data_IF_099595791429
#
_entry.id   IF_099595791429
#
_cell.length_a   1.000
_cell.length_b   1.000
_cell.length_c   1.000
_cell.angle_alpha   90.00
_cell.angle_beta   90.00
_cell.angle_gamma   90.00
#
_symmetry.space_group_name_H-M   'P 1'
#
loop_
_entity.id
_entity.type
_entity.pdbx_description
1 polymer ?
#
# COMPACT_ATOMS: atom_id res chain seq x y z
N UNK A 1 -38.59 18.55 24.41
CA UNK A 1 -37.39 18.36 24.74
C UNK A 1 -36.43 19.30 24.73
N UNK A 2 -35.77 20.19 25.80
CA UNK A 2 -35.12 21.32 25.58
C UNK A 2 -33.82 20.93 24.55
N UNK A 3 -33.64 21.23 23.21
CA UNK A 3 -32.20 20.88 22.73
C UNK A 3 -31.45 20.70 23.30
N UNK A 4 -30.44 19.77 23.88
CA UNK A 4 -28.60 20.04 24.40
C UNK A 4 -28.28 20.67 23.45
N UNK A 5 -27.38 22.00 24.29
CA UNK A 5 -26.57 22.82 23.70
C UNK A 5 -25.86 22.35 23.08
N UNK A 6 -24.59 22.74 22.08
CA UNK A 6 -22.99 22.12 22.09
C UNK A 6 -22.32 22.86 22.89
N UNK A 7 -21.65 21.83 23.57
CA UNK A 7 -20.49 21.94 24.81
C UNK A 7 -19.23 20.95 24.60
N UNK A 8 -18.49 20.72 25.59
CA UNK A 8 -16.78 19.89 24.84
C UNK A 8 -17.42 18.71 25.44
N UNK A 9 -18.37 18.66 26.72
CA UNK A 9 -18.39 16.96 26.74
C UNK A 9 -19.41 16.36 26.29
N UNK A 10 -20.46 17.47 25.52
CA UNK A 10 -21.95 16.13 24.46
C UNK A 10 -21.40 16.73 23.12
N UNK A 11 -20.42 17.49 22.89
CA UNK A 11 -19.85 17.25 21.35
C UNK A 11 -20.14 16.53 20.51
N UNK A 12 -19.40 15.57 20.43
CA UNK A 12 -19.68 14.27 19.24
C UNK A 12 -21.05 13.93 19.53
N UNK A 13 -21.77 13.72 20.60
CA UNK A 13 -23.43 12.99 20.51
C UNK A 13 -24.12 13.93 19.46
N UNK A 14 -23.91 15.65 19.99
CA UNK A 14 -24.62 16.82 19.06
C UNK A 14 -24.92 16.11 17.37
N UNK A 15 -23.33 16.14 17.38
CA UNK A 15 -23.08 15.90 15.69
C UNK A 15 -23.55 14.85 15.27
N UNK A 16 -23.70 14.12 16.06
CA UNK A 16 -23.79 12.47 15.46
C UNK A 16 -25.10 12.55 15.40
N UNK A 17 -26.12 13.29 16.39
CA UNK A 17 -27.23 13.00 16.40
C UNK A 17 -28.21 13.62 15.10
N UNK A 18 -27.41 14.62 14.73
CA UNK A 18 -27.46 15.03 13.34
C UNK A 18 -28.06 14.58 11.87
N UNK A 19 -27.07 13.50 12.27
CA UNK A 19 -27.42 12.46 10.94
C UNK A 19 -28.77 11.36 11.42
N UNK A 20 -29.55 11.47 12.45
CA UNK A 20 -30.89 10.54 12.74
C UNK A 20 -31.55 10.33 11.11
N UNK A 21 -31.89 11.53 10.13
CA UNK A 21 -31.98 11.18 8.96
C UNK A 21 -31.48 10.48 8.03
N UNK A 22 -30.35 9.92 8.17
CA UNK A 22 -29.10 9.46 6.79
C UNK A 22 -30.37 8.75 6.08
N UNK A 23 -30.06 8.64 4.77
CA UNK A 23 -30.51 7.89 3.57
C UNK A 23 -30.15 6.22 3.83
N UNK A 24 -29.00 6.61 4.18
CA UNK A 24 -27.99 4.95 3.67
C UNK A 24 -27.01 5.08 5.12
N UNK A 25 -27.77 3.21 6.11
CA UNK A 25 -27.48 3.02 7.41
C UNK A 25 -25.85 2.69 7.32
N UNK A 26 -25.45 2.54 6.22
CA UNK A 26 -23.86 1.68 6.73
C UNK A 26 -23.46 3.69 6.48
N UNK A 27 -23.52 4.47 5.49
CA UNK A 27 -22.88 5.68 5.67
C UNK A 27 -23.30 6.59 7.54
N UNK A 28 -24.06 6.28 7.33
CA UNK A 28 -24.60 7.00 9.17
C UNK A 28 -23.58 5.90 10.22
N UNK A 29 -23.60 4.77 9.90
CA UNK A 29 -22.71 4.05 10.80
C UNK A 29 -21.25 4.44 10.81
N UNK A 30 -20.76 4.61 9.68
CA UNK A 30 -18.90 4.94 9.58
C UNK A 30 -19.02 6.38 9.88
N UNK A 31 -20.19 7.84 9.72
CA UNK A 31 -19.84 8.64 9.65
C UNK A 31 -20.28 8.97 11.62
N UNK A 32 -20.55 7.97 12.21
CA UNK A 32 -21.00 8.09 13.56
C UNK A 32 -19.73 7.54 14.45
N UNK A 33 -19.16 7.08 13.71
CA UNK A 33 -17.47 6.20 14.31
C UNK A 33 -16.23 7.60 13.88
N UNK A 34 -16.14 8.12 12.31
CA UNK A 34 -15.25 9.36 12.17
C UNK A 34 -15.48 10.10 12.75
N UNK A 35 -16.91 10.73 13.05
CA UNK A 35 -17.41 11.97 14.16
C UNK A 35 -16.72 11.61 15.56
N UNK A 36 -16.51 10.14 15.71
CA UNK A 36 -16.89 10.19 17.44
C UNK A 36 -15.11 10.27 18.08
N UNK A 37 -14.35 9.78 17.16
CA UNK A 37 -13.25 9.47 17.07
C UNK A 37 -12.10 10.87 16.69
N UNK A 38 -13.11 11.53 15.58
CA UNK A 38 -12.19 12.95 15.66
C UNK A 38 -12.65 13.33 16.61
N UNK A 39 -13.90 14.20 17.42
CA UNK A 39 -14.03 14.59 18.50
C UNK A 39 -12.95 14.39 19.87
N UNK A 40 -12.86 12.94 19.74
CA UNK A 40 -12.55 12.27 20.87
C UNK A 40 -10.77 12.78 21.04
N UNK A 41 -10.13 13.16 19.59
CA UNK A 41 -8.80 13.01 18.83
C UNK A 41 -8.61 14.62 19.51
N UNK A 42 -9.04 15.59 18.86
CA UNK A 42 -9.18 17.70 18.97
C UNK A 42 -9.15 17.42 21.13
N UNK A 43 -10.16 16.99 21.74
CA UNK A 43 -10.73 16.78 22.82
C UNK A 43 -8.95 16.84 23.96
N UNK A 44 -8.25 15.40 23.50
CA UNK A 44 -7.04 15.05 23.69
C UNK A 44 -6.04 15.75 23.13
N UNK A 45 -6.24 16.61 22.13
CA UNK A 45 -4.75 17.41 21.55
C UNK A 45 -5.13 18.83 22.17
N UNK A 46 -6.47 18.92 23.15
CA UNK A 46 -6.31 20.64 22.96
C UNK A 46 -5.86 21.62 21.76
N UNK A 47 -6.01 21.70 20.76
CA UNK A 47 -5.19 22.23 19.82
C UNK A 47 -5.46 23.95 19.98
N UNK A 48 -4.84 24.72 19.58
CA UNK A 48 -4.90 26.07 19.48
C UNK A 48 -5.79 26.25 18.28
N UNK A 49 -6.75 27.59 17.96
CA UNK A 49 -7.05 28.13 16.84
C UNK A 49 -5.64 27.96 15.43
N UNK A 50 -4.48 28.55 15.92
CA UNK A 50 -3.54 28.61 14.91
C UNK A 50 -3.33 26.99 14.47
N UNK A 51 -2.67 26.15 15.38
CA UNK A 51 -2.92 24.79 14.98
C UNK A 51 -4.01 23.92 14.43
N UNK A 52 -5.27 24.32 14.48
CA UNK A 52 -6.24 24.05 13.82
C UNK A 52 -6.34 24.45 12.42
N UNK A 53 -6.22 25.78 12.26
CA UNK A 53 -5.74 26.62 10.81
C UNK A 53 -4.75 25.58 10.24
N UNK A 54 -3.31 25.63 10.81
CA UNK A 54 -2.43 24.79 10.37
C UNK A 54 -2.60 23.51 9.71
N UNK A 55 -3.54 22.38 10.57
CA UNK A 55 -4.03 21.40 9.86
C UNK A 55 -4.79 21.51 8.52
N UNK A 56 -5.96 22.38 8.86
CA UNK A 56 -6.89 22.42 8.13
C UNK A 56 -5.78 23.23 6.14
N UNK A 57 -4.83 24.05 6.90
CA UNK A 57 -4.26 24.35 5.24
C UNK A 57 -3.21 22.94 4.91
N UNK A 58 -3.00 22.31 5.63
CA UNK A 58 -2.02 20.78 5.46
C UNK A 58 -3.31 19.66 4.61
N UNK A 59 -4.06 19.64 4.89
CA UNK A 59 -5.42 19.01 4.24
C UNK A 59 -5.72 19.88 3.10
N UNK A 60 -5.80 21.18 3.07
CA UNK A 60 -5.97 21.77 1.29
C UNK A 60 -4.71 21.83 0.63
N UNK A 61 -3.24 21.82 1.45
CA UNK A 61 -2.33 21.22 -0.02
C UNK A 61 -2.24 20.04 0.04
N UNK A 62 -2.37 19.08 0.67
CA UNK A 62 -2.74 17.64 -0.05
C UNK A 62 -4.04 17.72 -0.94
N UNK A 63 -4.87 18.08 -1.01
CA UNK A 63 -5.61 18.09 -2.27
C UNK A 63 -5.57 18.77 -3.04
N UNK A 64 -4.63 20.20 -3.18
CA UNK A 64 -4.26 20.56 -4.16
C UNK A 64 -2.83 19.96 -4.72
N UNK A 65 -2.50 19.03 -4.15
CA UNK A 65 -1.15 18.09 -5.09
C UNK A 65 -1.56 16.96 -5.65
N UNK A 66 -3.31 16.77 -5.76
CA UNK A 66 -3.51 15.50 -5.93
C UNK A 66 -3.91 15.65 -7.57
N UNK A 67 -3.25 15.16 -8.58
CA UNK A 67 -3.76 14.97 -9.88
C UNK A 67 -3.92 13.53 -10.66
N UNK A 68 -4.08 13.25 -11.89
CA UNK A 68 -4.41 12.06 -12.79
C UNK A 68 -3.40 11.15 -12.38
N UNK A 69 -2.05 11.26 -11.82
CA UNK A 69 -0.97 10.59 -11.58
C UNK A 69 -0.74 10.73 -9.96
N UNK A 70 -0.59 11.55 -9.36
CA UNK A 70 -0.50 11.81 -8.13
C UNK A 70 -1.86 11.63 -7.08
N UNK A 71 -1.75 10.52 -6.12
CA UNK A 71 -2.27 10.69 -5.13
C UNK A 71 -2.01 11.08 -3.95
N UNK A 72 -1.89 12.04 -3.24
CA UNK A 72 -1.14 12.90 -2.03
C UNK A 72 -2.09 12.10 -0.78
N UNK A 73 -3.19 12.25 -0.94
CA UNK A 73 -4.35 11.83 -0.17
C UNK A 73 -4.14 9.96 0.04
N UNK A 74 -3.70 9.30 -0.58
CA UNK A 74 -3.27 7.92 -0.52
C UNK A 74 -2.06 7.63 -0.25
N UNK A 75 -0.92 8.59 -0.59
CA UNK A 75 0.23 8.82 0.52
C UNK A 75 0.39 9.40 1.87
N UNK A 76 -0.77 9.92 1.89
CA UNK A 76 -1.13 10.63 3.19
C UNK A 76 -1.82 9.10 4.41
N UNK A 77 -2.75 8.61 3.53
CA UNK A 77 -3.03 7.24 4.18
C UNK A 77 -1.87 6.30 4.63
N UNK A 78 -1.11 6.20 3.42
CA UNK A 78 0.07 5.10 3.55
C UNK A 78 0.98 5.78 4.57
N UNK A 79 1.27 6.84 5.28
CA UNK A 79 2.59 7.07 5.77
C UNK A 79 1.78 7.20 7.33
N UNK A 80 0.34 7.04 7.43
CA UNK A 80 -0.14 7.09 8.83
C UNK A 80 -0.76 5.57 8.73
N UNK A 81 -0.41 4.75 8.06
CA UNK A 81 -0.59 3.04 8.43
C UNK A 81 -1.79 2.65 8.22
N UNK A 82 -2.34 3.70 7.77
CA UNK A 82 -4.54 3.69 7.35
C UNK A 82 -4.50 2.81 6.08
N UNK A 83 -3.72 2.83 5.03
CA UNK A 83 -3.94 1.55 3.55
C UNK A 83 -3.53 0.33 4.29
N UNK A 84 -2.51 0.35 5.31
CA UNK A 84 -1.84 -1.49 5.35
C UNK A 84 -3.24 -1.86 6.91
N UNK A 85 -3.45 -0.98 7.32
CA UNK A 85 -4.84 -1.51 8.50
C UNK A 85 -6.17 -1.79 7.60
N UNK A 86 -6.69 -1.09 6.51
CA UNK A 86 -7.73 -1.61 5.42
C UNK A 86 -7.21 -2.86 4.65
N UNK A 87 -6.14 -2.98 4.01
CA UNK A 87 -5.51 -4.58 4.29
C UNK A 87 -6.07 -5.08 4.73
N UNK A 88 -5.26 -5.36 5.92
CA UNK A 88 -4.62 -6.53 7.32
C UNK A 88 -7.04 -6.84 7.29
N UNK A 89 -7.55 -5.80 7.44
CA UNK A 89 -9.15 -6.45 8.20
C UNK A 89 -9.82 -7.10 7.01
N UNK A 90 -9.30 -6.95 5.63
CA UNK A 90 -10.08 -7.11 4.50
C UNK A 90 -9.23 -8.26 4.12
N UNK A 91 -8.36 -8.52 4.27
CA UNK A 91 -7.12 -9.73 3.91
C UNK A 91 -6.79 -10.66 5.38
N UNK A 92 -8.25 -11.34 5.70
CA UNK A 92 -7.74 -11.73 7.07
C UNK A 92 -7.62 -13.27 6.35
N UNK A 93 -7.29 -14.39 6.75
CA UNK A 93 -6.69 -15.30 6.48
C UNK A 93 -6.59 -16.80 7.38
N UNK A 94 -7.06 -17.88 7.03
CA UNK A 94 -6.23 -18.76 7.64
C UNK A 94 -4.97 -19.38 7.73
N UNK A 95 -4.60 -19.48 9.23
CA UNK A 95 -3.28 -20.22 9.03
C UNK A 95 -2.56 -20.67 8.49
N UNK A 96 -1.08 -20.12 8.08
CA UNK A 96 -0.70 -21.16 7.11
C UNK A 96 -0.33 -20.44 5.61
N UNK A 97 -1.41 -19.50 5.84
CA UNK A 97 -1.64 -18.83 4.37
C UNK A 97 -0.70 -17.50 4.27
N UNK A 98 -0.32 -17.67 2.73
CA UNK A 98 0.92 -16.12 2.73
C UNK A 98 0.17 -14.86 3.07
N UNK A 99 0.48 -13.66 3.87
CA UNK A 99 0.12 -12.44 4.34
C UNK A 99 -0.14 -11.93 2.96
N UNK A 100 -1.27 -10.87 2.84
CA UNK A 100 -0.98 -9.68 2.28
C UNK A 100 -0.83 -8.34 2.53
N UNK A 101 -0.31 -7.91 1.62
CA UNK A 101 0.15 -6.46 1.65
C UNK A 101 -0.80 -5.65 0.81
N UNK A 102 -0.88 -3.96 1.09
CA UNK A 102 -1.24 -3.26 0.00
C UNK A 102 -0.66 -3.40 -1.57
N UNK A 103 -1.50 -3.61 -2.51
CA UNK A 103 -1.01 -3.32 -3.85
C UNK A 103 0.05 -2.21 -4.62
N UNK A 104 0.27 -0.69 -3.69
CA UNK A 104 0.74 -0.14 -4.03
C UNK A 104 -0.27 0.67 -5.91
N UNK A 105 0.40 1.70 -5.92
CA UNK A 105 -0.16 2.23 -6.94
C UNK A 105 0.35 2.16 -8.39
N UNK A 106 1.58 1.19 -8.61
CA UNK A 106 1.88 0.65 -9.55
C UNK A 106 1.93 -0.34 -10.35
N UNK A 107 1.05 -0.89 -10.19
CA UNK A 107 0.41 -1.86 -10.92
C UNK A 107 -0.23 -1.53 -11.82
N UNK A 108 -0.23 -2.48 -13.01
CA UNK A 108 -0.54 -2.24 -14.91
C UNK A 108 -1.21 -3.23 -14.99
N UNK A 109 -2.30 -3.58 -15.67
CA UNK A 109 -3.21 -4.51 -16.77
C UNK A 109 -2.39 -4.86 -17.99
N UNK A 110 -2.38 -5.75 -18.82
CA UNK A 110 -1.17 -6.35 -19.94
C UNK A 110 -0.11 -6.66 -19.42
N UNK A 111 0.41 -7.22 -18.19
CA UNK A 111 1.75 -7.69 -18.56
C UNK A 111 2.07 -8.82 -19.49
N UNK A 112 2.84 -8.89 -19.95
CA UNK A 112 2.94 -9.78 -20.88
C UNK A 112 3.29 -11.02 -20.02
N UNK A 113 2.90 -12.69 -20.49
CA UNK A 113 2.93 -13.99 -19.73
C UNK A 113 4.52 -14.40 -21.10
N UNK A 114 5.24 -14.79 -19.47
CA UNK A 114 6.65 -15.40 -19.85
C UNK A 114 6.55 -16.73 -19.39
N UNK A 115 7.54 -17.26 -20.40
CA UNK A 115 8.01 -18.88 -20.24
C UNK A 115 9.28 -18.68 -18.95
N UNK A 116 9.05 -19.60 -18.10
CA UNK A 116 9.49 -19.76 -16.95
C UNK A 116 11.19 -19.70 -17.34
N UNK A 117 11.94 -19.14 -16.43
CA UNK A 117 13.30 -18.28 -16.48
C UNK A 117 13.70 -16.79 -17.59
N UNK A 118 12.67 -16.86 -17.89
CA UNK A 118 12.77 -15.34 -18.95
C UNK A 118 13.45 -13.93 -17.75
N UNK A 119 14.43 -13.50 -18.55
CA UNK A 119 14.49 -11.92 -17.87
C UNK A 119 13.98 -10.91 -17.56
N UNK A 120 13.01 -10.71 -16.72
CA UNK A 120 12.20 -9.38 -16.83
C UNK A 120 12.78 -7.82 -16.66
N UNK A 121 14.61 -7.99 -16.55
CA UNK A 121 15.11 -6.98 -16.29
C UNK A 121 15.15 -6.62 -18.11
N UNK A 122 14.44 -5.92 -18.74
CA UNK A 122 14.26 -5.14 -19.85
C UNK A 122 15.79 -3.60 -20.14
N UNK A 123 16.21 -3.64 -18.93
CA UNK A 123 16.93 -2.50 -19.52
C UNK A 123 18.64 -2.61 -19.23
N UNK A 124 18.64 -3.62 -18.15
CA UNK A 124 19.90 -4.18 -18.19
C UNK A 124 20.49 -3.44 -16.85
N UNK A 125 19.94 -2.83 -16.09
CA UNK A 125 20.60 -1.95 -15.33
C UNK A 125 20.06 -2.56 -13.65
N UNK A 126 21.07 -3.04 -12.77
CA UNK A 126 20.82 -3.40 -11.62
C UNK A 126 21.74 -4.95 -11.38
N UNK A 127 22.05 -5.48 -10.33
CA UNK A 127 22.29 -6.41 -9.93
C UNK A 127 21.68 -7.79 -10.38
N UNK A 128 22.06 -8.80 -10.92
CA UNK A 128 21.56 -9.80 -11.37
C UNK A 128 20.69 -10.82 -10.29
N UNK A 129 19.28 -11.24 -10.44
CA UNK A 129 18.40 -11.50 -8.90
C UNK A 129 17.73 -12.71 -9.99
N UNK A 130 18.00 -13.86 -8.89
CA UNK A 130 17.43 -15.05 -10.04
C UNK A 130 16.19 -15.40 -8.66
N UNK A 131 14.56 -15.20 -9.22
CA UNK A 131 13.73 -15.62 -8.30
C UNK A 131 13.18 -16.85 -8.42
N UNK A 132 12.91 -17.93 -7.53
CA UNK A 132 12.28 -18.79 -7.58
C UNK A 132 11.39 -19.44 -6.24
N UNK A 133 10.39 -20.08 -6.39
CA UNK A 133 9.83 -20.66 -5.35
C UNK A 133 8.65 -21.32 -5.10
N UNK A 134 7.91 -22.02 -4.83
CA UNK A 134 6.80 -23.02 -5.03
C UNK A 134 5.54 -22.42 -4.18
N UNK A 135 4.37 -22.60 -5.22
CA UNK A 135 2.98 -22.36 -4.36
C UNK A 135 2.43 -23.18 -3.83
N UNK A 136 1.90 -23.32 -2.55
CA UNK A 136 1.10 -24.38 -2.11
C UNK A 136 -0.13 -24.22 -1.77
N UNK A 137 -1.24 -24.80 -1.68
CA UNK A 137 -2.01 -24.73 -0.81
C UNK A 137 -2.05 -24.55 0.84
N UNK A 138 -3.58 -24.34 1.39
CA UNK A 138 -2.60 -24.19 3.49
C UNK A 138 -2.48 -26.07 4.21
N UNK A 139 -2.43 -27.00 2.82
CA UNK A 139 -2.32 -28.08 3.78
C UNK A 139 -0.86 -28.79 3.30
N UNK A 140 0.02 -28.18 1.93
CA UNK A 140 0.99 -28.18 1.65
C UNK A 140 1.13 -28.72 0.29
N UNK A 141 0.14 -28.71 -0.34
CA UNK A 141 0.24 -29.70 -1.37
C UNK A 141 0.37 -28.48 -2.63
N UNK A 142 1.07 -29.09 -3.67
CA UNK A 142 1.86 -28.03 -4.89
C UNK A 142 0.60 -27.78 -5.68
N UNK A 143 0.58 -26.37 -6.35
CA UNK A 143 -0.80 -26.13 -6.98
C UNK A 143 -0.09 -25.95 -8.81
N UNK A 144 -0.33 -26.59 -9.79
CA UNK A 144 -0.25 -26.21 -11.01
C UNK A 144 -0.84 -25.56 -11.35
N UNK A 145 -0.24 -24.04 -12.54
CA UNK A 145 -1.43 -23.39 -13.33
C UNK A 145 -1.60 -21.85 -12.71
N UNK A 146 -0.95 -21.99 -11.62
CA UNK A 146 -1.14 -20.76 -10.73
C UNK A 146 -0.32 -19.49 -11.38
N UNK A 147 -1.56 -18.30 -11.41
CA UNK A 147 -0.83 -17.35 -12.03
C UNK A 147 0.10 -16.71 -11.51
N UNK A 148 1.31 -15.69 -11.33
CA UNK A 148 2.45 -15.21 -11.04
C UNK A 148 2.30 -14.03 -11.44
N UNK A 149 1.52 -12.90 -11.18
CA UNK A 149 2.00 -11.25 -11.71
C UNK A 149 3.16 -10.43 -10.80
N UNK A 150 3.62 -10.29 -10.98
CA UNK A 150 5.42 -9.48 -10.69
C UNK A 150 5.35 -8.48 -11.12
N UNK A 151 6.09 -7.57 -10.11
CA UNK A 151 6.82 -6.19 -10.42
C UNK A 151 7.74 -5.47 -9.88
N UNK A 152 8.25 -4.58 -10.48
CA UNK A 152 9.44 -4.13 -9.15
C UNK A 152 9.85 -2.36 -10.07
N UNK A 153 10.51 -1.78 -8.85
CA UNK A 153 11.20 -0.76 -9.67
C UNK A 153 12.73 -1.27 -9.94
N UNK A 154 13.41 -0.54 -10.55
CA UNK A 154 14.52 -0.09 -11.54
C UNK A 154 15.45 0.01 -10.49
N UNK A 155 17.08 -0.34 -11.04
CA UNK A 155 18.07 0.44 -10.02
C UNK A 155 18.07 1.75 -9.57
N UNK A 156 17.54 2.19 -10.57
CA UNK A 156 17.81 3.74 -9.83
C UNK A 156 15.86 3.98 -9.00
N UNK A 157 15.45 3.12 -8.43
CA UNK A 157 13.91 3.57 -7.94
C UNK A 157 12.71 3.62 -8.62
N UNK A 158 12.60 3.52 -9.88
CA UNK A 158 11.24 4.00 -10.84
C UNK A 158 10.65 2.77 -11.58
N UNK A 159 9.38 2.59 -11.37
CA UNK A 159 8.51 1.63 -12.16
C UNK A 159 8.53 2.57 -13.56
N UNK A 160 8.60 1.48 -14.32
CA UNK A 160 8.51 1.61 -16.00
C UNK A 160 7.37 3.01 -16.64
N UNK A 161 5.94 2.91 -15.77
CA UNK A 161 4.91 3.59 -15.63
C UNK A 161 5.04 5.01 -15.13
N UNK A 162 6.58 5.50 -14.58
CA UNK A 162 6.82 6.52 -13.76
C UNK A 162 8.01 7.77 -14.72
N UNK A 163 8.48 6.50 -16.17
CA UNK A 163 9.40 6.55 -17.01
C UNK A 163 9.23 6.57 -18.54
N UNK A 164 7.87 6.33 -18.91
CA UNK A 164 7.50 6.33 -20.17
C UNK A 164 8.41 7.32 -21.08
N UNK A 165 8.97 6.10 -22.30
CA UNK A 165 10.24 6.72 -23.30
C UNK A 165 11.46 6.64 -22.58
N UNK A 166 11.87 5.64 -21.45
CA UNK A 166 13.03 6.11 -20.48
C UNK A 166 12.85 4.53 -20.67
N UNK A 167 12.65 4.13 -19.77
CA UNK A 167 12.10 2.73 -19.85
C UNK A 167 11.89 1.94 -20.61
N UNK A 168 11.96 0.46 -21.09
CA UNK A 168 11.19 -0.37 -21.82
C UNK A 168 9.76 -0.50 -21.12
N UNK A 169 9.18 -0.59 -22.25
CA UNK A 169 7.62 -0.75 -21.53
C UNK A 169 7.70 -2.52 -20.85
N UNK A 170 6.58 -2.52 -19.60
CA UNK A 170 7.46 -3.40 -19.07
C UNK A 170 7.91 -3.86 -18.41
N UNK A 171 9.11 -2.90 -18.47
CA UNK A 171 10.38 -3.31 -17.91
C UNK A 171 10.33 -3.61 -16.34
N UNK A 172 10.88 -4.98 -15.53
CA UNK A 172 10.99 -5.78 -14.20
C UNK A 172 9.33 -5.74 -13.86
N UNK A 173 8.34 -5.91 -15.15
CA UNK A 173 7.68 -6.47 -15.12
C UNK A 173 6.97 -7.97 -15.86
N UNK A 174 6.23 -9.18 -15.15
CA UNK A 174 6.28 -10.41 -15.67
C UNK A 174 5.06 -11.33 -15.49
N UNK A 175 4.42 -11.76 -16.55
CA UNK A 175 3.53 -12.76 -15.76
C UNK A 175 4.02 -14.48 -16.27
N UNK A 176 4.01 -15.52 -14.93
CA UNK A 176 4.06 -16.54 -14.76
C UNK A 176 3.30 -17.70 -14.52
N UNK A 177 3.34 -18.86 -15.02
CA UNK A 177 2.44 -19.73 -14.64
C UNK A 177 3.49 -21.36 -13.59
N UNK A 178 2.81 -21.28 -12.69
CA UNK A 178 3.48 -22.51 -12.07
C UNK A 178 3.72 -24.05 -12.96
N UNK A 179 4.85 -24.66 -12.45
CA UNK A 179 4.89 -26.49 -12.95
C UNK A 179 3.79 -26.89 -12.29
N UNK A 180 3.76 -28.87 -12.64
CA UNK A 180 2.97 -29.42 -11.98
C UNK A 180 3.42 -29.60 -10.30
N UNK A 181 4.71 -29.24 -9.89
CA UNK A 181 5.49 -29.39 -8.54
C UNK A 181 4.99 -28.28 -7.81
N UNK A 182 4.35 -27.09 -8.35
CA UNK A 182 4.07 -25.83 -8.55
C UNK A 182 4.48 -25.05 -8.23
N UNK A 183 6.65 -25.58 -8.68
CA UNK A 183 7.15 -24.45 -8.83
C UNK A 183 7.23 -23.34 -9.82
N UNK A 184 7.62 -22.54 -9.69
CA UNK A 184 8.29 -20.72 -10.33
C UNK A 184 9.50 -20.53 -10.48
N UNK A 185 10.13 -20.01 -11.46
CA UNK A 185 11.74 -18.96 -11.36
C UNK A 185 11.39 -18.20 -12.53
N UNK A 186 11.93 -17.20 -12.23
CA UNK A 186 12.26 -16.05 -13.48
C UNK A 186 13.79 -15.34 -13.00
N UNK A 187 14.11 -14.58 -13.80
CA UNK A 187 15.91 -13.66 -13.79
C UNK A 187 15.06 -12.40 -13.42
N UNK A 188 15.71 -11.47 -12.27
CA UNK A 188 14.93 -9.91 -12.66
C UNK A 188 16.15 -9.43 -12.13
N UNK A 189 16.56 -8.41 -11.05
CA UNK A 189 17.62 -7.47 -10.90
C UNK A 189 16.85 -7.30 -9.18
N UNK A 190 18.08 -7.24 -8.37
CA UNK A 190 17.90 -7.04 -6.80
C UNK A 190 17.42 -6.08 -6.77
N UNK A 191 15.90 -5.92 -5.85
CA UNK A 191 15.25 -4.89 -5.97
C UNK A 191 16.14 -3.82 -4.97
N UNK A 192 16.14 -2.54 -5.37
CA UNK A 192 16.60 -1.10 -4.18
C UNK A 192 15.52 -0.64 -3.14
N UNK A 193 15.89 -0.14 -2.46
CA UNK A 193 15.06 1.06 -1.73
C UNK A 193 14.67 2.16 -2.84
N UNK A 194 13.64 2.48 -2.68
CA UNK A 194 13.27 3.84 -3.27
C UNK A 194 12.51 5.03 -2.50
N UNK A 195 12.68 6.56 -3.14
CA UNK A 195 11.89 7.04 -1.78
C UNK A 195 10.50 7.52 -2.24
N UNK A 196 9.43 7.05 -1.47
CA UNK A 196 7.81 7.66 -2.06
C UNK A 196 8.15 9.38 -2.38
N UNK A 197 7.06 10.12 -3.34
CA UNK A 197 7.24 11.48 -3.52
C UNK A 197 7.55 12.43 -2.24
N UNK A 198 8.43 13.51 -2.10
CA UNK A 198 8.62 13.90 -0.73
C UNK A 198 8.45 15.24 -0.84
N UNK A 199 8.25 15.82 -2.33
CA UNK A 199 7.74 17.05 -2.81
C UNK A 199 6.39 17.34 -2.64
N UNK A 200 5.96 17.10 -1.71
CA UNK A 200 4.71 17.36 -1.02
C UNK A 200 4.19 17.83 0.29
N UNK A 201 2.69 18.07 0.77
CA UNK A 201 3.08 18.13 2.20
C UNK A 201 3.16 16.83 2.80
N UNK A 202 3.13 15.79 2.77
CA UNK A 202 3.43 14.62 2.75
C UNK A 202 4.62 14.33 3.35
N UNK A 203 5.34 14.86 2.15
CA UNK A 203 7.15 14.80 2.58
C UNK A 203 7.41 15.82 3.47
N UNK A 204 6.85 16.66 3.55
CA UNK A 204 7.54 17.76 5.09
C UNK A 204 6.68 16.86 6.00
N UNK A 205 5.23 16.91 6.25
CA UNK A 205 5.24 15.72 7.40
C UNK A 205 6.19 14.86 7.88
N UNK A 206 6.72 14.02 7.18
CA UNK A 206 7.49 12.91 7.15
C UNK A 206 8.90 13.58 8.15
N UNK A 207 9.24 14.74 7.10
CA UNK A 207 10.54 15.49 7.38
C UNK A 207 10.53 16.17 8.62
N UNK A 208 9.66 16.83 9.31
CA UNK A 208 9.10 17.63 10.59
C UNK A 208 9.15 16.21 11.58
N UNK A 209 8.53 15.57 11.34
CA UNK A 209 8.78 14.35 12.16
C UNK A 209 9.83 13.02 12.40
N UNK A 210 10.89 13.93 11.24
CA UNK A 210 12.25 13.12 11.66
C UNK A 210 11.95 11.60 11.08
N UNK A 211 11.22 11.40 9.65
CA UNK A 211 11.10 10.08 9.09
C UNK A 211 11.58 10.18 7.51
N UNK A 212 12.23 9.39 7.05
CA UNK A 212 12.31 9.47 6.01
C UNK A 212 11.48 8.70 5.09
N UNK A 213 11.44 9.33 3.69
CA UNK A 213 10.16 8.64 2.71
C UNK A 213 10.75 7.35 1.68
N UNK A 214 11.64 6.47 2.54
CA UNK A 214 12.12 5.55 1.46
C UNK A 214 11.62 4.22 2.00
N UNK A 215 11.09 3.76 0.82
CA UNK A 215 10.14 2.17 1.11
C UNK A 215 11.10 1.11 0.89
N UNK A 216 11.64 0.33 1.91
CA UNK A 216 12.73 -1.00 1.57
C UNK A 216 12.48 -1.65 0.39
N UNK A 217 13.25 -2.45 0.01
CA UNK A 217 13.54 -2.90 -1.49
C UNK A 217 12.60 -3.98 -1.67
N UNK A 218 12.08 -4.05 -2.41
CA UNK A 218 10.93 -5.51 -2.84
C UNK A 218 10.57 -5.49 -3.55
N UNK A 219 10.03 -6.38 -3.96
CA UNK A 219 9.43 -7.57 -5.17
C UNK A 219 7.90 -7.59 -4.93
N UNK A 220 6.84 -6.74 -5.94
CA UNK A 220 5.67 -6.83 -5.98
C UNK A 220 5.08 -8.67 -6.32
N UNK A 221 4.12 -9.06 -5.78
CA UNK A 221 3.26 -10.17 -6.43
C UNK A 221 1.83 -9.67 -6.50
N UNK A 222 1.28 -10.76 -7.18
CA UNK A 222 -0.25 -10.87 -7.78
C UNK A 222 -0.38 -12.45 -7.94
N UNK A 223 -0.64 -13.18 -6.89
CA UNK A 223 -0.67 -14.98 -7.07
C UNK A 223 -2.23 -15.39 -7.17
N UNK A 224 -2.78 -15.67 -8.40
CA UNK A 224 -4.12 -16.00 -8.36
C UNK A 224 -4.57 -17.57 -9.00
N UNK A 225 -5.41 -18.30 -8.48
CA UNK A 225 -5.60 -19.64 -9.02
C UNK A 225 -7.50 -19.19 -9.25
N UNK A 226 -8.08 -20.28 -10.44
CA UNK A 226 -9.32 -20.33 -9.90
C UNK A 226 -9.98 -21.34 -8.79
N UNK A 227 -10.76 -20.75 -7.95
CA UNK A 227 -11.17 -21.80 -6.36
C UNK A 227 -10.36 -20.99 -5.41
N UNK A 228 -9.60 -20.30 -5.32
CA UNK A 228 -8.52 -20.19 -4.54
C UNK A 228 -8.36 -18.23 -4.42
N UNK A 229 -7.90 -17.43 -3.07
CA UNK A 229 -8.46 -16.35 -2.93
C UNK A 229 -7.41 -15.81 -3.09
N UNK A 230 -7.33 -14.55 -3.97
CA UNK A 230 -5.96 -13.89 -4.67
C UNK A 230 -5.32 -13.58 -3.43
N UNK A 231 -3.76 -13.78 -3.60
CA UNK A 231 -2.65 -12.90 -2.56
C UNK A 231 -1.81 -11.80 -3.59
N UNK A 232 -2.59 -10.63 -2.62
CA UNK A 232 -1.55 -9.48 -3.12
C UNK A 232 -0.39 -9.40 -1.95
N UNK A 233 0.98 -8.99 -2.33
CA UNK A 233 2.08 -9.28 -1.47
C UNK A 233 3.29 -8.90 -2.07
N UNK A 234 4.14 -8.62 -1.40
CA UNK A 234 5.58 -8.25 -1.47
C UNK A 234 6.43 -9.24 -1.05
N UNK A 235 7.87 -9.49 -1.34
CA UNK A 235 9.12 -10.35 -1.10
C UNK A 235 9.97 -8.80 -0.56
N UNK A 236 10.34 -9.01 0.58
CA UNK A 236 11.29 -7.71 0.70
C UNK A 236 12.79 -8.32 0.76
N UNK A 237 13.53 -7.42 0.41
CA UNK A 237 15.29 -7.80 0.58
C UNK A 237 15.44 -7.63 2.11
N UNK A 238 15.84 -8.93 2.75
CA UNK A 238 16.24 -9.27 4.22
C UNK A 238 17.30 -8.31 4.22
N UNK A 239 18.42 -7.93 3.42
CA UNK A 239 19.95 -7.40 4.01
C UNK A 239 19.85 -5.88 3.48
N UNK A 240 18.26 -5.36 2.80
CA UNK A 240 17.68 -3.87 2.67
C UNK A 240 18.44 -2.92 4.34
N UNK A 241 19.72 -1.99 4.37
CA UNK A 241 19.28 -1.11 5.29
C UNK A 241 18.10 -0.44 5.92
N UNK A 242 17.53 -0.24 5.20
CA UNK A 242 16.33 0.05 6.01
C UNK A 242 15.15 -0.69 6.45
N UNK A 243 14.99 -1.74 5.83
CA UNK A 243 14.11 -2.57 6.54
C UNK A 243 13.30 -2.67 7.49
N UNK A 244 14.38 -2.40 8.71
CA UNK A 244 13.67 -2.30 9.49
C UNK A 244 13.43 -0.93 10.30
N UNK A 245 13.85 -0.26 9.22
CA UNK A 245 13.33 1.73 9.56
C UNK A 245 12.05 1.70 9.26
N UNK A 246 11.63 1.17 7.92
CA UNK A 246 10.52 1.58 7.52
C UNK A 246 9.80 0.46 8.37
N UNK A 247 8.21 1.03 9.57
CA UNK A 247 7.68 0.39 9.94
C UNK A 247 6.19 0.55 9.26
N UNK A 248 6.22 1.29 8.57
CA UNK A 248 4.70 1.76 7.43
C UNK A 248 4.82 0.94 5.73
N UNK A 249 6.00 -0.05 6.19
CA UNK A 249 5.85 -0.53 5.01
C UNK A 249 5.56 -1.62 5.14
N UNK A 250 4.87 -2.67 4.66
CA UNK A 250 4.19 -4.91 4.92
C UNK A 250 6.14 -5.07 5.44
N UNK A 251 7.38 -4.80 5.62
CA UNK A 251 8.61 -5.84 6.16
C UNK A 251 8.08 -6.93 7.10
N UNK A 252 7.62 -7.91 6.78
CA UNK A 252 7.13 -9.13 7.93
C UNK A 252 8.36 -10.57 7.46
N UNK A 253 8.76 -10.96 8.62
CA UNK A 253 9.86 -12.11 8.22
C UNK A 253 8.44 -13.20 7.53
N UNK A 254 9.09 -13.66 5.96
CA UNK A 254 8.17 -15.09 5.73
C UNK A 254 9.07 -15.89 6.62
#
# INVERSE_FOLDING_TARGET
>A
MATAHFNEENSADIVIGQNANAKDERLQQVMEVITRHLHAAVKEIEPTQEEWMQAIQFLTATGHKCDDWRQEYILLSDVLGVSMLVDAINSRRPAGASENTVLGPFHIGGTPEYEMGTNICLDGKGEDMLVRGRVLDIDGNPLEGVKIDVWQANDEGFYDVQQKGIQPDFNLRGVFRTGADGSYWFRAVRPKFYSVPTDGPVGRLLDDLGRHGNRPAHLHYIVSKDGFDEVTTHIFDPDDPISTATRYSASRKA
#
